data_IF_340863982179
#
_entry.id   IF_340863982179
#
_cell.length_a   1.000
_cell.length_b   1.000
_cell.length_c   1.000
_cell.angle_alpha   90.00
_cell.angle_beta   90.00
_cell.angle_gamma   90.00
#
_symmetry.space_group_name_H-M   'P 1'
#
loop_
_entity.id
_entity.type
_entity.pdbx_description
1 polymer ?
#
# COMPACT_ATOMS: atom_id res chain seq x y z
N UNK A 1 2.43 9.92 9.53
CA UNK A 1 1.74 8.56 9.12
C UNK A 1 2.30 7.26 7.97
N UNK A 2 2.09 6.52 8.42
CA UNK A 2 2.49 5.25 7.79
C UNK A 2 1.19 4.43 7.51
N UNK A 3 0.90 3.75 5.91
CA UNK A 3 -0.26 3.82 5.50
C UNK A 3 0.39 2.18 4.46
N UNK A 4 -0.14 0.87 4.61
CA UNK A 4 0.51 -0.31 4.24
C UNK A 4 -0.67 -1.05 3.46
N UNK A 5 -0.51 -1.10 2.09
CA UNK A 5 -1.36 -1.16 0.99
C UNK A 5 -1.95 -2.72 1.56
N UNK A 6 -3.43 -2.96 0.83
CA UNK A 6 -3.97 -4.16 1.35
C UNK A 6 -4.54 -3.60 2.93
N UNK A 7 -4.29 -2.92 4.38
CA UNK A 7 -4.23 -3.34 5.22
C UNK A 7 -5.49 -1.36 5.67
N UNK A 8 -6.37 -2.04 6.41
CA UNK A 8 -7.04 -1.04 6.99
C UNK A 8 -6.42 -0.04 7.79
N UNK A 9 -6.82 1.42 8.11
CA UNK A 9 -6.04 2.50 8.79
C UNK A 9 -7.29 3.61 9.08
N UNK A 10 -7.09 4.24 10.25
CA UNK A 10 -7.81 5.04 10.63
C UNK A 10 -6.97 6.38 10.63
N UNK A 11 -7.58 7.47 11.06
CA UNK A 11 -7.05 8.53 10.61
C UNK A 11 -7.97 9.83 11.80
N UNK A 12 -7.34 10.77 12.22
CA UNK A 12 -8.45 11.79 12.43
C UNK A 12 -9.58 12.09 11.60
N UNK A 13 -10.42 12.81 12.00
CA UNK A 13 -11.65 13.40 11.27
C UNK A 13 -11.16 14.51 10.58
N UNK A 14 -11.59 14.24 9.09
CA UNK A 14 -11.17 15.06 8.18
C UNK A 14 -12.63 16.04 7.64
N UNK A 15 -12.82 17.06 7.12
CA UNK A 15 -13.54 17.84 6.16
C UNK A 15 -14.80 16.93 5.60
N UNK A 16 -15.72 17.32 5.19
CA UNK A 16 -16.28 16.68 3.99
C UNK A 16 -15.73 16.32 2.41
N UNK A 17 -14.91 17.46 2.68
CA UNK A 17 -14.51 17.74 0.99
C UNK A 17 -13.11 16.76 0.95
N UNK A 18 -12.60 16.89 1.58
CA UNK A 18 -11.11 15.94 2.14
C UNK A 18 -11.33 14.64 2.13
N UNK A 19 -12.75 14.59 3.10
CA UNK A 19 -12.97 12.50 2.99
C UNK A 19 -13.70 12.13 1.56
N UNK A 20 -14.34 13.36 0.76
CA UNK A 20 -14.76 13.12 -1.03
C UNK A 20 -13.54 12.96 -1.95
N UNK A 21 -12.64 13.74 -1.63
CA UNK A 21 -11.26 13.80 -2.57
C UNK A 21 -10.64 12.24 -2.32
N UNK A 22 -10.57 12.03 -1.04
CA UNK A 22 -10.07 10.50 -0.84
C UNK A 22 -10.67 9.13 -1.29
N UNK A 23 -11.97 9.08 -0.74
CA UNK A 23 -13.11 8.31 -1.76
C UNK A 23 -13.31 8.47 -2.59
N UNK A 24 -13.59 9.52 -4.02
CA UNK A 24 -13.99 9.40 -4.50
C UNK A 24 -12.63 9.86 -5.99
N UNK A 25 -11.86 10.68 -5.99
CA UNK A 25 -11.38 10.60 -6.30
C UNK A 25 -9.68 10.12 -6.51
N UNK A 26 -9.07 9.46 -5.13
CA UNK A 26 -8.13 8.98 -4.93
C UNK A 26 -8.01 7.37 -5.27
N UNK A 27 -10.02 6.69 -5.01
CA UNK A 27 -10.22 5.87 -5.15
C UNK A 27 -9.58 4.68 -3.44
N UNK A 28 -9.47 5.77 -2.46
CA UNK A 28 -9.34 5.42 -1.16
C UNK A 28 -10.44 4.04 -0.90
N UNK A 29 -10.38 3.32 -0.14
CA UNK A 29 -11.85 2.45 0.15
C UNK A 29 -11.94 2.90 1.48
N UNK A 30 -12.96 3.05 1.65
CA UNK A 30 -13.89 2.97 2.97
C UNK A 30 -14.96 2.44 3.63
N UNK A 31 -14.81 1.88 4.60
CA UNK A 31 -15.72 1.18 5.38
C UNK A 31 -15.73 1.57 6.63
N UNK A 32 -17.30 2.09 7.48
CA UNK A 32 -17.71 2.54 8.49
C UNK A 32 -17.37 1.66 9.80
N UNK A 33 -16.82 0.41 9.73
CA UNK A 33 -16.31 -0.09 10.84
C UNK A 33 -14.71 0.01 10.76
N UNK A 34 -14.49 -0.49 9.86
CA UNK A 34 -12.78 -0.39 9.93
C UNK A 34 -12.02 0.73 9.53
N UNK A 35 -12.52 1.79 8.90
CA UNK A 35 -12.34 3.07 8.27
C UNK A 35 -11.21 3.03 7.05
N UNK A 36 -10.27 3.30 6.63
CA UNK A 36 -9.59 3.34 5.13
C UNK A 36 -8.70 2.25 4.48
N UNK A 37 -8.92 1.72 3.47
CA UNK A 37 -7.78 0.90 2.84
C UNK A 37 -7.59 1.23 1.51
N UNK A 38 -6.38 1.69 1.52
CA UNK A 38 -5.43 1.43 0.31
C UNK A 38 -5.50 0.09 -0.58
N UNK A 39 -5.65 0.46 -1.95
CA UNK A 39 -6.22 -0.86 -2.78
C UNK A 39 -5.06 -0.85 -3.89
N UNK A 40 -5.18 -1.71 -5.20
CA UNK A 40 -4.25 -1.76 -5.74
C UNK A 40 -5.20 -0.84 -6.57
N UNK A 41 -6.16 -0.42 -6.41
CA UNK A 41 -6.90 0.31 -7.32
C UNK A 41 -7.30 1.67 -7.37
N UNK A 42 -6.25 2.19 -5.78
CA UNK A 42 -6.30 3.33 -5.20
C UNK A 42 -5.10 4.12 -5.56
N UNK A 43 -5.07 5.38 -5.95
CA UNK A 43 -4.42 6.71 -6.37
C UNK A 43 -3.32 6.65 -5.22
N UNK A 44 -2.30 5.97 -4.94
CA UNK A 44 -1.57 6.26 -3.44
C UNK A 44 -0.60 7.81 -3.80
N UNK A 45 0.04 7.94 -5.03
CA UNK A 45 0.57 9.45 -4.95
C UNK A 45 -0.60 10.37 -4.71
N UNK A 46 -1.95 10.49 -4.78
CA UNK A 46 -2.86 11.62 -4.69
C UNK A 46 -3.42 11.02 -3.32
N UNK A 47 -3.66 10.21 -2.57
CA UNK A 47 -3.55 10.17 -1.34
C UNK A 47 -3.09 10.39 -0.51
N UNK A 48 -1.38 10.30 -0.78
CA UNK A 48 -0.67 11.05 0.01
C UNK A 48 -0.21 12.30 -0.14
N UNK A 49 -0.61 13.33 -0.90
CA UNK A 49 -0.56 14.60 -1.19
C UNK A 49 -1.86 14.78 -0.44
N UNK A 50 -3.10 14.54 -0.58
CA UNK A 50 -4.47 14.90 0.15
C UNK A 50 -4.03 14.69 1.47
N UNK A 51 -3.73 13.84 1.96
CA UNK A 51 -3.39 13.83 3.59
C UNK A 51 -2.65 14.53 3.89
N UNK A 52 -1.35 14.64 3.41
CA UNK A 52 -0.02 15.26 3.98
C UNK A 52 -0.56 16.92 3.97
N UNK A 53 -1.30 17.90 2.76
CA UNK A 53 -1.88 18.66 3.32
C UNK A 53 -2.88 18.82 4.02
N UNK A 54 -3.92 17.82 4.48
CA UNK A 54 -4.89 17.74 5.32
C UNK A 54 -4.32 17.69 6.46
N UNK A 55 -3.77 16.95 6.99
CA UNK A 55 -2.95 16.77 8.74
C UNK A 55 -1.83 17.18 8.49
N UNK A 56 -0.85 17.78 7.55
CA UNK A 56 0.30 18.42 7.66
C UNK A 56 1.42 17.61 8.37
N UNK A 57 0.99 16.16 7.63
CA UNK A 57 1.82 15.11 8.07
C UNK A 57 2.91 14.52 7.21
N UNK A 58 3.71 13.92 7.15
CA UNK A 58 3.99 13.16 6.02
C UNK A 58 3.65 11.67 6.15
N UNK A 59 3.21 11.54 4.75
CA UNK A 59 2.94 9.78 4.77
C UNK A 59 3.32 9.09 3.75
N UNK A 60 3.69 8.39 4.17
CA UNK A 60 4.73 7.14 3.88
C UNK A 60 3.87 5.73 3.54
N UNK A 61 3.77 5.39 2.25
CA UNK A 61 2.88 4.22 1.44
C UNK A 61 4.49 3.09 1.62
N UNK A 62 3.65 2.17 1.89
CA UNK A 62 4.32 0.84 2.38
C UNK A 62 3.57 -0.54 1.60
N UNK A 63 4.19 -1.36 0.98
CA UNK A 63 4.25 -2.73 0.08
C UNK A 63 4.41 -4.08 1.10
N UNK A 64 3.43 -4.92 1.23
CA UNK A 64 3.12 -6.08 2.04
C UNK A 64 4.61 -6.56 1.11
N UNK A 65 5.38 -7.43 1.22
CA UNK A 65 6.15 -8.54 1.29
C UNK A 65 5.78 -9.67 0.56
N UNK A 66 5.14 -9.90 -0.92
CA UNK A 66 4.83 -11.24 -1.11
C UNK A 66 5.26 -12.46 -0.58
N UNK A 67 6.16 -12.64 -0.25
CA UNK A 67 6.94 -13.80 0.61
C UNK A 67 6.73 -13.64 1.92
N UNK A 68 7.05 -12.78 2.99
CA UNK A 68 6.97 -13.04 4.24
C UNK A 68 5.84 -12.33 4.95
N UNK A 69 5.44 -11.69 3.45
CA UNK A 69 3.64 -10.39 4.68
C UNK A 69 4.07 -9.10 5.08
N UNK A 70 5.89 -8.77 5.64
CA UNK A 70 6.43 -7.74 6.00
C UNK A 70 6.16 -6.70 4.89
N UNK A 71 6.04 -5.62 6.11
CA UNK A 71 5.39 -4.20 5.50
C UNK A 71 7.09 -3.55 4.76
N UNK A 72 7.32 -3.15 3.37
CA UNK A 72 8.24 -2.93 2.89
C UNK A 72 8.19 -1.73 2.18
N UNK A 73 9.16 -0.24 2.99
CA UNK A 73 8.94 0.87 1.94
C UNK A 73 9.16 0.65 0.33
N UNK A 74 8.99 1.92 -0.25
CA UNK A 74 9.37 1.55 -1.64
C UNK A 74 10.62 1.45 -2.14
N UNK A 75 11.49 2.38 -1.79
CA UNK A 75 12.86 1.96 -1.72
C UNK A 75 13.34 1.11 -1.75
N UNK A 76 13.07 0.16 -0.88
CA UNK A 76 13.63 -0.85 -0.37
C UNK A 76 12.79 -1.91 -1.11
N UNK A 77 12.07 -1.57 -2.11
CA UNK A 77 11.61 -2.73 -2.81
C UNK A 77 12.76 -3.30 -4.18
N UNK A 78 12.47 -4.36 -4.63
CA UNK A 78 12.56 -4.81 -5.79
C UNK A 78 12.15 -4.11 -6.98
N UNK A 79 11.03 -3.71 -7.03
CA UNK A 79 10.48 -2.69 -8.08
C UNK A 79 10.40 -1.00 -7.69
N UNK A 80 10.97 -0.30 -7.08
CA UNK A 80 11.78 0.85 -6.54
C UNK A 80 11.65 1.86 -7.54
N UNK A 81 11.77 1.62 -8.95
CA UNK A 81 11.89 2.47 -9.91
C UNK A 81 10.45 2.90 -10.59
N UNK A 82 9.25 1.80 -10.14
CA UNK A 82 8.09 2.00 -11.12
C UNK A 82 7.08 1.73 -9.44
N UNK A 83 7.48 1.80 -8.02
CA UNK A 83 6.51 1.67 -7.06
C UNK A 83 6.36 3.20 -6.56
N UNK A 84 7.40 4.29 -7.01
CA UNK A 84 6.65 5.45 -6.70
C UNK A 84 5.51 6.12 -7.19
N UNK A 85 5.47 5.39 -8.57
CA UNK A 85 4.71 6.00 -9.64
C UNK A 85 3.12 5.86 -10.17
N UNK A 86 3.35 3.70 -9.65
CA UNK A 86 2.26 3.41 -10.53
C UNK A 86 1.08 2.50 -9.20
N UNK A 87 -0.03 2.45 -9.62
CA UNK A 87 -1.12 2.01 -8.54
C UNK A 87 -0.96 0.59 -9.19
N UNK A 88 -0.28 0.12 -10.24
CA UNK A 88 -0.48 -1.28 -10.14
C UNK A 88 0.10 -2.24 -9.18
N UNK A 89 0.90 -1.83 -8.27
CA UNK A 89 1.71 -2.95 -7.26
C UNK A 89 1.27 -2.57 -5.60
N UNK A 90 0.31 -4.29 -5.66
CA UNK A 90 -0.33 -4.78 -4.51
C UNK A 90 0.91 -4.92 -3.64
N UNK A 91 1.86 -5.34 -3.96
CA UNK A 91 3.41 -5.99 -3.11
C UNK A 91 4.41 -6.16 -3.58
N UNK A 92 5.38 -6.58 -3.07
CA UNK A 92 6.87 -6.26 -2.73
C UNK A 92 7.65 -7.32 -3.01
N UNK A 93 9.03 -7.95 -3.24
CA UNK A 93 9.39 -8.81 -2.52
C UNK A 93 10.56 -7.85 -1.79
N UNK A 94 11.31 -8.16 -0.67
CA UNK A 94 11.94 -7.13 0.20
C UNK A 94 13.20 -7.87 0.17
N UNK A 95 14.67 -7.13 0.27
CA UNK A 95 15.56 -7.54 -0.06
C UNK A 95 16.02 -9.02 0.95
N UNK A 96 15.56 -9.01 2.25
CA UNK A 96 15.91 -9.92 2.87
C UNK A 96 15.49 -11.25 2.33
N UNK A 97 13.83 -11.38 1.81
CA UNK A 97 13.88 -12.63 0.85
C UNK A 97 14.37 -12.28 -0.60
N UNK A 98 14.79 -11.90 -1.43
CA UNK A 98 15.27 -11.83 -2.70
C UNK A 98 17.03 -12.24 -2.66
N UNK A 99 17.37 -12.28 -1.64
CA UNK A 99 18.54 -12.87 -1.50
C UNK A 99 18.66 -14.17 -0.48
N UNK A 100 17.32 -14.83 -0.36
CA UNK A 100 17.60 -15.96 -0.18
C UNK A 100 17.13 -17.24 -1.10
N UNK A 101 17.97 -17.91 -1.25
CA UNK A 101 17.89 -19.54 -1.61
C UNK A 101 16.58 -19.99 -2.30
N UNK A 102 16.29 -19.57 -1.16
CA UNK A 102 14.67 -20.50 -0.75
C UNK A 102 13.71 -19.90 -1.32
N UNK A 103 13.32 -18.39 -1.80
CA UNK A 103 12.63 -17.69 -2.57
C UNK A 103 11.60 -18.40 -3.46
N UNK A 104 12.61 -19.27 -4.57
CA UNK A 104 12.02 -19.04 -5.84
C UNK A 104 10.68 -20.34 -5.72
N UNK A 105 10.96 -20.87 -4.86
CA UNK A 105 10.16 -22.04 -3.67
C UNK A 105 8.91 -21.55 -2.84
N UNK A 106 9.14 -20.57 -2.13
CA UNK A 106 8.18 -19.68 -1.61
C UNK A 106 7.44 -19.27 -2.26
N UNK A 107 8.22 -18.27 -3.50
CA UNK A 107 7.01 -16.99 -4.11
C UNK A 107 6.55 -18.59 -5.18
N UNK A 108 6.75 -19.61 -5.71
CA UNK A 108 5.62 -20.55 -6.19
C UNK A 108 4.56 -21.22 -5.55
N UNK A 109 4.53 -21.36 -4.12
CA UNK A 109 3.72 -22.07 -3.02
C UNK A 109 2.72 -20.77 -2.89
N UNK A 110 3.17 -19.74 -2.72
CA UNK A 110 2.94 -18.60 -2.55
C UNK A 110 1.40 -18.06 -3.50
N UNK A 111 2.05 -17.95 -4.94
CA UNK A 111 1.17 -18.50 -6.36
C UNK A 111 0.53 -18.78 -6.18
N UNK A 112 0.27 -20.16 -6.07
CA UNK A 112 -0.55 -21.70 -5.70
C UNK A 112 -1.55 -20.77 -4.87
N UNK A 113 -1.53 -20.52 -3.67
CA UNK A 113 -2.26 -20.60 -3.18
C UNK A 113 -3.40 -19.03 -3.45
N UNK A 114 -3.05 -18.22 -3.93
CA UNK A 114 -3.91 -16.64 -4.44
C UNK A 114 -4.38 -17.20 -6.28
N UNK A 115 -4.18 -18.09 -6.69
CA UNK A 115 -4.35 -18.54 -8.03
C UNK A 115 -6.44 -19.31 -7.86
N UNK A 116 -5.89 -19.74 -6.70
CA UNK A 116 -7.66 -20.77 -6.08
C UNK A 116 -8.78 -19.24 -6.07
#
# INVERSE_FOLDING_TARGET
MKIVVGEWFRMPPVGTDIFKKLVNEAALKYDKSNGFQATPETNLPLVASILKEALHENVEMLLNCFICGGAVECSQCRYNDICGGSSAFASCICDDCENSEETPSIYAIRFAQIAD
#
